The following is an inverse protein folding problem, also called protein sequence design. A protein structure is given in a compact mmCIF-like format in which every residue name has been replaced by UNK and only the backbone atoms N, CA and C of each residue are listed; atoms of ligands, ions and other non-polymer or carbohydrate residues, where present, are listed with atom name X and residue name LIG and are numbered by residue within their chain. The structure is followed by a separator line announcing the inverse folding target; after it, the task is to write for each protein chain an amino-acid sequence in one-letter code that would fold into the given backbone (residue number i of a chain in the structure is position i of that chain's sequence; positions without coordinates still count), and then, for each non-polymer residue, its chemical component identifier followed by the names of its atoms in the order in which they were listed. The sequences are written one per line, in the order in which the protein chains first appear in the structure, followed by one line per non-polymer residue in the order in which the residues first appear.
data_IF_726138145996
#
_entry.id   IF_726138145996
#
_cell.length_a   1.000
_cell.length_b   1.000
_cell.length_c   1.000
_cell.angle_alpha   90.00
_cell.angle_beta   90.00
_cell.angle_gamma   90.00
#
_symmetry.space_group_name_H-M   'P 1'
#
loop_
_entity.id
_entity.type
_entity.pdbx_description
1 polymer ?
#
# COMPACT_ATOMS: atom_id res chain seq x y z
N UNK A 1 -12.30 -25.23 -20.42
CA UNK A 1 -13.50 -25.47 -20.96
C UNK A 1 -14.20 -25.13 -19.53
N UNK A 2 -13.95 -23.76 -19.02
CA UNK A 2 -14.07 -22.64 -19.25
C UNK A 2 -15.14 -22.32 -18.54
N UNK A 3 -15.46 -22.34 -17.33
CA UNK A 3 -16.17 -21.19 -16.94
C UNK A 3 -16.21 -20.13 -16.05
N UNK A 4 -15.41 -19.13 -16.71
CA UNK A 4 -14.54 -17.68 -15.81
C UNK A 4 -15.84 -17.14 -14.62
N UNK A 5 -15.55 -17.29 -13.66
CA UNK A 5 -16.14 -16.47 -12.36
C UNK A 5 -16.10 -15.63 -12.60
N UNK A 6 -16.83 -15.19 -13.25
CA UNK A 6 -17.02 -13.02 -13.93
C UNK A 6 -17.65 -12.50 -12.71
N UNK A 7 -16.55 -11.87 -11.78
CA UNK A 7 -17.60 -11.27 -10.99
C UNK A 7 -18.36 -10.10 -11.38
N UNK A 8 -18.89 -9.96 -11.55
CA UNK A 8 -20.07 -8.43 -12.14
C UNK A 8 -19.88 -7.62 -10.79
N UNK A 9 -19.18 -6.79 -10.85
CA UNK A 9 -19.07 -5.39 -9.96
C UNK A 9 -20.37 -4.99 -10.11
N UNK A 10 -20.99 -4.49 -9.22
CA UNK A 10 -21.64 -3.72 -9.17
C UNK A 10 -21.37 -2.03 -8.84
N UNK A 11 -22.43 -1.25 -9.71
CA UNK A 11 -22.93 0.09 -10.23
C UNK A 11 -22.05 0.83 -8.89
N UNK A 12 -21.02 1.56 -8.68
CA UNK A 12 -20.74 1.92 -7.54
C UNK A 12 -18.96 1.75 -7.24
N UNK A 13 -18.45 0.49 -8.21
CA UNK A 13 -16.96 0.26 -7.88
C UNK A 13 -16.11 1.97 -7.60
N UNK A 14 -15.80 1.80 -6.83
CA UNK A 14 -14.42 2.88 -6.69
C UNK A 14 -13.12 2.23 -6.98
N UNK A 15 -12.70 2.27 -8.21
CA UNK A 15 -11.68 1.56 -8.48
C UNK A 15 -10.54 1.24 -7.31
N UNK A 16 -10.22 0.17 -7.32
CA UNK A 16 -9.37 -0.30 -5.92
C UNK A 16 -8.19 0.98 -5.86
N UNK A 17 -7.90 1.63 -4.39
CA UNK A 17 -7.09 2.88 -4.44
C UNK A 17 -5.24 2.25 -4.88
N UNK A 18 -4.91 0.60 -4.44
CA UNK A 18 -3.89 0.44 -5.01
C UNK A 18 -3.58 0.38 -6.35
N UNK A 19 -4.65 0.44 -7.72
CA UNK A 19 -4.89 0.10 -8.79
C UNK A 19 -3.90 1.06 -9.23
N UNK A 20 -3.55 2.73 -9.02
CA UNK A 20 -3.04 3.51 -9.63
C UNK A 20 -1.44 3.20 -9.19
N UNK A 21 -0.95 2.90 -10.12
CA UNK A 21 0.27 2.92 -9.57
C UNK A 21 1.02 4.52 -8.90
N UNK A 22 0.79 5.45 -9.33
CA UNK A 22 1.19 6.36 -8.46
C UNK A 22 1.07 6.55 -6.81
N UNK A 23 -0.16 6.27 -6.47
CA UNK A 23 -0.67 5.90 -4.90
C UNK A 23 -0.01 4.41 -4.38
N UNK A 24 0.26 3.30 -5.17
CA UNK A 24 1.17 2.15 -4.79
C UNK A 24 2.61 2.28 -4.32
N UNK A 25 3.28 3.26 -5.28
CA UNK A 25 4.52 3.64 -5.17
C UNK A 25 4.66 4.60 -3.50
N UNK A 26 3.48 5.50 -3.85
CA UNK A 26 3.65 6.46 -2.48
C UNK A 26 3.46 5.58 -1.12
N UNK A 27 2.22 4.79 -1.34
CA UNK A 27 2.08 3.67 -0.32
C UNK A 27 3.11 2.48 0.56
N UNK A 28 3.81 2.14 -0.94
CA UNK A 28 5.07 1.86 -0.35
C UNK A 28 6.13 2.31 -0.18
N UNK A 29 6.64 3.73 0.05
CA UNK A 29 7.64 4.39 0.59
C UNK A 29 7.15 4.73 1.94
N UNK A 30 5.74 5.00 1.62
CA UNK A 30 5.42 5.67 3.19
C UNK A 30 5.62 4.42 4.43
N UNK A 31 5.12 3.43 3.83
CA UNK A 31 4.65 2.09 4.88
C UNK A 31 6.39 1.74 5.26
N UNK A 32 7.31 1.44 4.47
CA UNK A 32 8.62 1.34 4.36
C UNK A 32 9.49 1.97 5.39
N UNK A 33 8.63 3.43 5.20
CA UNK A 33 9.31 4.31 5.96
C UNK A 33 8.88 4.24 7.88
N UNK A 34 7.64 3.95 7.80
CA UNK A 34 7.19 3.51 9.32
C UNK A 34 7.55 2.63 9.77
N UNK A 35 7.85 1.28 9.01
CA UNK A 35 8.52 0.19 9.64
C UNK A 35 10.25 0.17 9.55
N UNK A 36 10.54 0.89 9.46
CA UNK A 36 11.91 1.20 9.40
C UNK A 36 12.49 2.09 10.46
N UNK A 37 11.53 3.35 10.87
CA UNK A 37 12.48 4.38 11.14
C UNK A 37 11.64 4.24 12.88
N UNK A 38 12.24 4.47 13.92
CA UNK A 38 11.55 4.45 15.34
C UNK A 38 11.03 5.99 15.56
N UNK A 39 10.99 6.94 14.83
CA UNK A 39 10.48 8.33 14.47
C UNK A 39 9.59 8.26 13.16
N UNK A 40 8.67 8.17 12.93
CA UNK A 40 7.79 8.31 11.59
C UNK A 40 6.93 8.80 11.17
N UNK A 41 7.02 9.72 10.14
CA UNK A 41 5.77 10.81 10.04
C UNK A 41 4.22 10.41 10.44
N UNK A 42 3.85 11.26 10.60
CA UNK A 42 2.26 10.69 10.60
C UNK A 42 1.59 10.86 9.35
N UNK A 43 0.07 10.01 9.08
CA UNK A 43 -0.90 10.27 8.35
C UNK A 43 -0.85 11.81 7.83
N UNK A 44 -0.68 12.11 9.21
CA UNK A 44 -0.92 14.18 9.00
C UNK A 44 -0.09 14.49 7.75
N UNK A 45 1.21 14.78 8.18
CA UNK A 45 2.16 14.82 7.82
C UNK A 45 2.57 14.26 5.82
N UNK A 46 2.20 13.20 5.94
CA UNK A 46 2.45 13.00 4.84
C UNK A 46 1.19 13.08 3.51
N UNK A 47 -0.07 13.28 4.23
CA UNK A 47 -1.24 14.03 3.41
C UNK A 47 -0.64 15.72 2.94
N UNK A 48 0.37 16.53 3.87
CA UNK A 48 1.11 17.75 3.45
C UNK A 48 1.72 17.45 2.04
N UNK A 49 2.53 16.53 2.34
CA UNK A 49 3.75 15.89 1.54
C UNK A 49 3.74 15.37 -0.28
N UNK A 50 2.12 14.20 -0.17
CA UNK A 50 1.60 13.80 -1.02
C UNK A 50 0.53 14.81 -1.58
N UNK A 51 -0.12 15.54 -0.90
CA UNK A 51 -1.16 16.29 -1.38
C UNK A 51 -2.43 15.16 -1.75
N UNK A 52 -2.13 14.19 -0.71
CA UNK A 52 -3.41 13.59 -0.62
C UNK A 52 -4.42 13.58 0.71
N UNK A 53 -5.89 13.60 0.61
CA UNK A 53 -6.32 13.56 1.56
C UNK A 53 -5.77 12.51 3.24
N UNK A 54 -5.91 13.22 4.17
CA UNK A 54 -5.16 12.02 5.03
C UNK A 54 -6.25 10.61 5.48
N UNK A 55 -7.46 10.79 4.93
CA UNK A 55 -8.50 9.51 4.63
C UNK A 55 -8.06 8.70 3.95
N UNK A 56 -8.02 9.26 2.16
CA UNK A 56 -7.05 8.29 1.53
C UNK A 56 -6.19 7.59 1.69
N UNK A 57 -5.10 8.25 2.16
CA UNK A 57 -4.01 7.87 2.80
C UNK A 57 -4.06 6.91 3.59
N UNK A 58 -4.83 7.05 4.41
CA UNK A 58 -5.77 5.77 5.10
C UNK A 58 -5.84 4.95 4.79
N UNK A 59 -7.12 4.62 3.89
CA UNK A 59 -7.46 3.82 2.67
C UNK A 59 -6.05 3.02 2.11
N UNK A 60 -5.48 3.88 1.30
CA UNK A 60 -4.60 3.24 0.61
C UNK A 60 -3.73 2.47 1.23
N UNK A 61 -3.35 3.18 2.59
CA UNK A 61 -2.10 2.45 3.49
C UNK A 61 -2.70 0.95 3.68
N UNK A 62 -3.93 1.16 4.20
CA UNK A 62 -4.40 -0.26 4.88
C UNK A 62 -4.63 -1.37 3.93
N UNK A 63 -5.26 -0.54 2.62
CA UNK A 63 -5.08 -2.12 1.26
C UNK A 63 -3.91 -2.39 0.99
N UNK A 64 -2.64 -1.68 0.36
CA UNK A 64 -1.59 -2.06 0.63
C UNK A 64 -0.75 -3.16 1.59
N UNK A 65 -1.12 -2.54 2.82
CA UNK A 65 -0.59 -4.03 4.04
C UNK A 65 -1.23 -4.89 3.92
N UNK A 66 -2.27 -4.99 3.65
CA UNK A 66 -3.41 -5.94 3.47
C UNK A 66 -3.08 -6.87 2.07
N UNK A 67 -2.84 -6.39 0.85
CA UNK A 67 -2.11 -6.87 -0.14
C UNK A 67 -0.43 -7.47 0.15
N UNK A 68 -0.22 -7.46 0.73
CA UNK A 68 1.43 -7.83 1.51
C UNK A 68 1.40 -8.92 2.54
N UNK A 69 0.16 -8.59 3.10
CA UNK A 69 -0.29 -9.91 4.07
C UNK A 69 0.48 -9.12 5.32
N UNK A 70 0.73 -8.18 5.91
CA UNK A 70 1.72 -7.38 6.83
C UNK A 70 3.18 -7.80 6.80
N UNK A 71 3.50 -8.55 5.64
CA UNK A 71 4.65 -8.94 5.51
C UNK A 71 5.73 -7.76 5.04
N UNK A 72 6.24 -7.36 5.91
CA UNK A 72 7.30 -6.16 5.67
C UNK A 72 8.90 -6.66 5.76
N UNK A 73 9.33 -7.35 6.65
CA UNK A 73 10.36 -8.05 7.35
C UNK A 73 11.54 -8.63 5.60
N UNK A 74 12.28 -8.28 5.57
CA UNK A 74 13.48 -9.65 5.47
C UNK A 74 14.31 -9.70 6.10
N UNK A 75 14.05 -11.40 5.93
CA UNK A 75 15.07 -11.98 6.34
C UNK A 75 16.36 -12.02 5.88
N UNK A 76 17.59 -12.38 7.44
CA UNK A 76 18.67 -12.44 6.47
C UNK A 76 19.49 -13.12 5.78
N UNK A 77 19.07 -14.25 5.48
CA UNK A 77 19.37 -14.86 4.01
C UNK A 77 18.76 -14.14 2.84
N UNK A 78 17.61 -13.67 2.36
CA UNK A 78 17.41 -13.02 1.49
C UNK A 78 18.16 -11.53 1.40
N UNK A 79 18.70 -10.74 2.29
CA UNK A 79 19.02 -9.60 2.47
C UNK A 79 20.59 -10.10 2.13
N UNK A 80 21.29 -10.89 2.25
CA UNK A 80 22.59 -11.42 2.17
C UNK A 80 22.72 -11.69 0.49
N UNK A 81 21.45 -12.05 0.04
CA UNK A 81 21.18 -12.30 -1.78
C UNK A 81 21.33 -11.32 -2.28
N UNK A 82 20.73 -9.77 -2.02
CA UNK A 82 20.73 -8.99 -2.91
C UNK A 82 22.04 -7.89 -3.01
N UNK A 83 22.91 -7.78 -2.05
CA UNK A 83 24.37 -7.63 -1.76
C UNK A 83 25.46 -8.25 -2.78
#
# INVERSE_FOLDING_TARGET
MDAATEATLPAGVSADPILCSRRTFLASIMISSKFLQDRTFSNRAWSKISGLNVKELGIVERRMLSAIEFDLSVGESEWQLWT
#
